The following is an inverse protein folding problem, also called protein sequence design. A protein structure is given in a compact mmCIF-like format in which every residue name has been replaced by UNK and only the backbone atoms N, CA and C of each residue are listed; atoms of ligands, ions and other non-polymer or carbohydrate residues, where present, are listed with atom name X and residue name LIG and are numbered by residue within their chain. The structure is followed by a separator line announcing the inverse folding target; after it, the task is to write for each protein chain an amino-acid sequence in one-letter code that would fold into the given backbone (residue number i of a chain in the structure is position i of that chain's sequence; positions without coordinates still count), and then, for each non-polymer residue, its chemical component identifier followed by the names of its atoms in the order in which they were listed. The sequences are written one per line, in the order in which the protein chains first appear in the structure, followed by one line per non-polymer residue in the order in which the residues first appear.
data_IF_453107994018
#
_entry.id   IF_453107994018
#
_cell.length_a   1.000
_cell.length_b   1.000
_cell.length_c   1.000
_cell.angle_alpha   90.00
_cell.angle_beta   90.00
_cell.angle_gamma   90.00
#
_symmetry.space_group_name_H-M   'P 1'
#
loop_
_entity.id
_entity.type
_entity.pdbx_description
1 polymer ?
#
# COMPACT_ATOMS: atom_id res chain seq x y z
N UNK A 1 15.39 -5.75 9.59
CA UNK A 1 14.64 -5.18 9.53
C UNK A 1 15.00 -3.38 8.92
N UNK A 2 15.23 -3.27 7.89
CA UNK A 2 15.51 -1.88 7.20
C UNK A 2 14.36 -0.82 7.82
N UNK A 3 14.89 0.49 8.58
CA UNK A 3 14.05 1.53 8.67
C UNK A 3 14.16 2.85 7.56
N UNK A 4 13.33 3.11 7.12
CA UNK A 4 13.42 4.50 6.19
C UNK A 4 12.54 5.82 6.68
N UNK A 5 12.74 6.97 6.84
CA UNK A 5 12.27 8.39 7.09
C UNK A 5 10.96 8.40 6.22
N UNK A 6 9.79 8.14 6.58
CA UNK A 6 8.72 8.77 5.67
C UNK A 6 8.29 9.88 5.67
N UNK A 7 9.24 10.86 4.40
CA UNK A 7 8.52 12.06 4.16
C UNK A 7 8.94 12.99 5.59
N UNK A 8 8.55 13.90 5.38
CA UNK A 8 8.32 15.34 6.33
C UNK A 8 7.79 14.84 7.70
N UNK A 9 7.12 13.71 7.58
CA UNK A 9 6.93 12.86 8.90
C UNK A 9 7.75 12.64 10.07
N UNK A 10 9.03 12.42 9.53
CA UNK A 10 10.25 12.67 9.93
C UNK A 10 10.16 11.06 10.80
N UNK A 11 9.28 10.46 11.10
CA UNK A 11 9.26 8.94 11.51
C UNK A 11 10.12 8.17 10.75
N UNK A 12 10.75 7.08 11.26
CA UNK A 12 11.30 6.32 10.91
C UNK A 12 10.54 5.04 10.80
N UNK A 13 9.88 3.98 9.35
CA UNK A 13 9.16 2.99 9.52
C UNK A 13 9.90 1.94 8.96
N UNK A 14 9.47 0.73 9.23
CA UNK A 14 10.15 -0.50 8.44
C UNK A 14 9.76 -0.41 7.18
N UNK A 15 10.84 -0.89 5.79
CA UNK A 15 10.75 -0.32 4.66
C UNK A 15 9.35 -1.96 4.26
N UNK A 16 9.07 -2.65 5.22
CA UNK A 16 7.70 -3.61 5.00
C UNK A 16 6.69 -3.02 5.43
N UNK A 17 5.90 -2.32 5.34
CA UNK A 17 4.18 -2.14 5.58
C UNK A 17 3.72 -3.38 5.78
N UNK A 18 2.91 -4.32 6.82
CA UNK A 18 1.75 -4.77 7.02
C UNK A 18 0.29 -4.54 6.36
N UNK A 19 0.20 -5.21 5.09
CA UNK A 19 -0.95 -4.53 4.34
C UNK A 19 -2.08 -5.50 4.91
N UNK A 20 -3.04 -5.35 5.93
CA UNK A 20 -4.25 -5.60 6.40
C UNK A 20 -5.38 -6.24 5.13
N UNK A 21 -5.04 -6.21 4.38
CA UNK A 21 -5.63 -6.78 2.76
C UNK A 21 -5.87 -8.26 3.03
N UNK A 22 -4.74 -8.37 3.65
CA UNK A 22 -4.04 -9.89 4.17
C UNK A 22 -5.08 -10.48 5.20
N UNK A 23 -5.67 -10.15 5.90
CA UNK A 23 -6.85 -9.93 6.98
C UNK A 23 -8.44 -9.95 6.59
N UNK A 24 -8.23 -9.35 5.26
CA UNK A 24 -10.02 -9.33 4.88
C UNK A 24 -10.74 -10.61 5.26
N UNK A 25 -10.25 -11.70 4.70
CA UNK A 25 -11.30 -13.16 4.86
C UNK A 25 -10.67 -14.22 5.10
N UNK A 26 -9.20 -13.95 6.35
CA UNK A 26 -8.89 -15.19 7.32
C UNK A 26 -9.29 -15.41 8.49
N UNK A 27 -8.96 -16.47 9.11
CA UNK A 27 -9.38 -16.91 10.22
C UNK A 27 -8.77 -15.97 11.03
N UNK A 28 -9.18 -15.58 12.52
CA UNK A 28 -8.62 -15.00 13.69
C UNK A 28 -7.05 -15.66 13.69
N UNK A 29 -6.87 -17.58 14.02
CA UNK A 29 -5.35 -17.68 14.03
C UNK A 29 -4.72 -17.17 12.97
N UNK A 30 -5.20 -17.81 12.00
CA UNK A 30 -3.91 -17.23 10.87
C UNK A 30 -3.87 -15.95 10.79
N UNK A 31 -4.45 -14.70 10.89
CA UNK A 31 -4.42 -13.74 11.61
C UNK A 31 -3.58 -13.18 12.55
N UNK A 32 -3.47 -13.75 13.61
CA UNK A 32 -2.62 -13.46 15.00
C UNK A 32 -1.03 -14.07 14.67
N UNK A 33 -1.17 -15.10 13.75
CA UNK A 33 -0.19 -15.61 13.67
C UNK A 33 0.80 -14.83 12.03
N UNK A 34 0.29 -14.03 11.48
CA UNK A 34 0.26 -13.36 10.91
C UNK A 34 1.16 -11.68 10.80
N UNK A 35 0.20 -11.49 11.76
CA UNK A 35 0.84 -10.25 12.88
C UNK A 35 1.85 -10.17 14.18
N UNK A 36 1.85 -11.51 14.76
CA UNK A 36 2.90 -11.88 15.23
C UNK A 36 4.14 -11.81 14.60
N UNK A 37 4.48 -12.47 13.38
CA UNK A 37 5.06 -12.75 12.65
C UNK A 37 5.71 -11.21 11.67
N UNK A 38 5.03 -10.34 11.34
CA UNK A 38 5.48 -9.04 10.93
C UNK A 38 6.29 -8.50 12.27
N UNK A 39 5.59 -8.64 13.93
CA UNK A 39 6.41 -8.12 14.40
C UNK A 39 7.22 -8.33 15.11
N UNK A 40 7.26 -9.23 15.46
CA UNK A 40 8.59 -10.23 15.66
C UNK A 40 9.72 -10.58 14.36
N UNK A 41 9.49 -9.99 13.19
CA UNK A 41 10.53 -9.18 12.21
C UNK A 41 10.81 -8.10 12.36
N UNK A 42 10.13 -7.06 13.36
CA UNK A 42 10.44 -5.69 13.44
C UNK A 42 9.27 -4.95 12.39
N UNK A 43 8.31 -5.10 11.89
CA UNK A 43 7.57 -4.76 11.10
C UNK A 43 6.87 -3.75 12.00
N UNK A 44 7.17 -2.11 12.20
CA UNK A 44 5.89 -1.46 12.82
C UNK A 44 5.20 -0.11 11.72
N UNK A 45 5.36 -0.51 10.61
CA UNK A 45 4.13 0.14 9.62
C UNK A 45 2.96 -1.08 9.52
N UNK A 46 1.49 -0.86 9.88
CA UNK A 46 0.53 -1.49 9.62
C UNK A 46 -0.34 -0.55 8.64
N UNK A 47 -0.78 -0.95 8.11
CA UNK A 47 -1.67 -0.47 7.11
C UNK A 47 -3.00 -1.43 6.95
N UNK A 48 -4.11 -1.21 6.86
CA UNK A 48 -4.98 -1.06 6.74
C UNK A 48 -6.27 -0.14 5.80
N UNK A 49 -7.66 -1.00 5.49
CA UNK A 49 -8.36 0.43 4.74
C UNK A 49 -10.49 -0.78 5.62
N UNK A 50 -11.69 0.49 5.60
CA UNK A 50 -12.87 0.43 5.30
C UNK A 50 -13.20 -0.27 4.49
N UNK A 51 -12.20 -0.93 3.50
CA UNK A 51 -13.15 -1.82 2.68
C UNK A 51 -12.48 -3.20 2.39
N UNK A 52 -11.82 -3.15 3.79
CA UNK A 52 -10.78 -4.77 3.78
C UNK A 52 -11.75 -5.77 4.43
N UNK A 53 -13.00 -6.04 4.65
CA UNK A 53 -13.58 -6.88 5.09
C UNK A 53 -13.48 -6.76 6.70
N UNK A 54 -13.06 -8.07 7.20
CA UNK A 54 -12.66 -8.22 8.73
C UNK A 54 -11.56 -7.44 9.70
N UNK A 55 -10.47 -7.16 8.15
CA UNK A 55 -9.25 -6.38 8.51
C UNK A 55 -9.13 -5.70 9.74
N UNK A 56 -9.95 -4.44 9.64
CA UNK A 56 -9.84 -3.48 10.68
C UNK A 56 -10.53 -4.07 12.24
N UNK A 57 -11.26 -4.55 12.26
CA UNK A 57 -11.50 -5.83 13.42
C UNK A 57 -10.63 -6.54 13.94
N UNK A 58 -9.65 -7.61 13.00
CA UNK A 58 -8.47 -8.11 13.42
C UNK A 58 -7.90 -7.36 14.03
N UNK A 59 -6.84 -6.19 13.40
CA UNK A 59 -6.39 -5.16 14.19
C UNK A 59 -6.49 -4.41 15.60
N UNK A 60 -8.04 -4.49 15.48
CA UNK A 60 -8.71 -4.07 16.74
C UNK A 60 -8.15 -4.80 18.36
N UNK A 61 -8.06 -6.34 17.72
CA UNK A 61 -8.22 -6.96 19.08
C UNK A 61 -6.63 -6.93 19.33
N UNK A 62 -5.63 -6.19 18.59
CA UNK A 62 -4.21 -6.09 18.84
C UNK A 62 -3.83 -4.80 19.32
N UNK A 63 -4.38 -4.11 19.66
CA UNK A 63 -4.63 -1.91 19.84
C UNK A 63 -4.32 -1.94 20.98
N UNK A 64 -4.64 -2.55 21.90
CA UNK A 64 -4.70 -2.84 23.47
C UNK A 64 -3.08 -3.17 23.66
N UNK A 65 -2.20 -3.92 22.99
CA UNK A 65 -0.55 -4.45 23.17
C UNK A 65 0.15 -3.72 22.10
N UNK A 66 0.05 -3.41 20.96
CA UNK A 66 0.67 -2.93 19.92
C UNK A 66 0.88 -1.15 19.50
N UNK A 67 -0.16 -1.24 19.91
CA UNK A 67 -0.80 0.90 19.20
C UNK A 67 0.69 1.57 19.60
N UNK A 68 0.97 1.29 20.81
CA UNK A 68 1.93 2.84 20.77
C UNK A 68 3.46 2.15 20.44
N UNK A 69 3.49 0.89 19.72
CA UNK A 69 4.66 0.44 19.23
C UNK A 69 4.51 0.51 17.59
N UNK A 70 3.87 1.09 16.75
CA UNK A 70 3.25 0.93 15.39
C UNK A 70 3.19 1.79 14.79
N UNK A 71 3.33 2.15 13.49
CA UNK A 71 2.56 3.05 12.81
C UNK A 71 1.35 3.05 12.45
N UNK A 72 -0.02 3.09 12.62
CA UNK A 72 -1.30 2.58 12.28
C UNK A 72 -1.55 3.62 10.87
N UNK A 73 -1.96 3.09 10.08
CA UNK A 73 -2.71 3.69 8.68
C UNK A 73 -3.61 3.14 8.52
N UNK A 74 -5.18 3.50 8.54
CA UNK A 74 -6.31 3.17 7.35
C UNK A 74 -7.29 4.10 6.19
N UNK A 75 -7.89 3.30 5.37
CA UNK A 75 -8.22 4.45 4.18
C UNK A 75 -9.56 4.25 4.63
N UNK A 76 -10.14 5.75 3.59
CA UNK A 76 -11.49 6.19 3.11
C UNK A 76 -11.61 5.86 1.80
N UNK A 77 -12.67 4.71 1.28
CA UNK A 77 -13.27 4.69 -0.23
C UNK A 77 -14.28 5.32 -0.71
N UNK A 78 -14.90 6.27 0.15
CA UNK A 78 -16.06 7.16 0.08
C UNK A 78 -15.06 8.37 -0.07
N UNK A 79 -16.13 9.18 -1.53
CA UNK A 79 -15.95 10.60 -2.04
C UNK A 79 -17.07 11.63 -1.07
N UNK A 80 -18.11 11.23 -0.71
CA UNK A 80 -18.52 12.20 -0.29
C UNK A 80 -18.42 12.36 1.06
N UNK A 81 -17.96 13.92 1.58
CA UNK A 81 -17.62 14.30 3.25
C UNK A 81 -18.15 13.92 4.18
N UNK A 82 -19.40 13.63 4.07
CA UNK A 82 -20.21 13.28 5.39
C UNK A 82 -20.32 11.87 5.79
N UNK A 83 -20.79 11.15 4.04
CA UNK A 83 -20.11 9.41 3.70
C UNK A 83 -18.58 9.16 4.88
N UNK A 84 -18.17 9.95 4.57
CA UNK A 84 -15.89 9.82 4.34
C UNK A 84 -16.09 9.77 5.63
N UNK A 85 -16.57 11.17 6.62
CA UNK A 85 -16.61 11.51 8.02
C UNK A 85 -17.23 10.08 8.94
N UNK A 86 -18.23 9.71 8.77
CA UNK A 86 -19.05 8.35 9.47
C UNK A 86 -18.25 7.08 8.71
N UNK A 87 -17.19 7.11 7.93
CA UNK A 87 -16.20 5.47 7.96
C UNK A 87 -15.04 5.98 8.45
N UNK A 88 -14.46 7.14 8.48
CA UNK A 88 -13.24 7.26 9.45
C UNK A 88 -13.86 7.02 11.16
N UNK A 89 -14.95 7.72 11.67
CA UNK A 89 -15.63 7.12 13.09
C UNK A 89 -15.58 6.09 12.79
N UNK A 90 -16.12 4.90 11.86
CA UNK A 90 -16.09 3.30 11.99
C UNK A 90 -15.38 2.57 12.17
N UNK A 91 -13.83 3.24 11.63
CA UNK A 91 -12.66 2.74 10.93
C UNK A 91 -12.29 2.51 12.38
N UNK A 92 -12.49 3.95 13.26
CA UNK A 92 -11.54 3.96 14.75
C UNK A 92 -12.21 3.24 15.92
N UNK A 93 -13.45 3.04 15.43
CA UNK A 93 -14.74 1.87 16.76
C UNK A 93 -13.75 0.54 15.85
N UNK A 94 -13.85 0.31 14.94
CA UNK A 94 -13.46 -1.23 14.58
C UNK A 94 -11.96 -1.66 14.99
N UNK A 95 -10.98 -0.60 14.99
CA UNK A 95 -9.80 -0.47 15.15
C UNK A 95 -9.26 -0.60 16.85
N UNK A 96 -10.87 -0.21 17.43
CA UNK A 96 -10.59 0.12 19.04
C UNK A 96 -9.49 1.29 19.50
N UNK A 97 -9.36 2.48 18.28
CA UNK A 97 -8.46 3.27 18.98
C UNK A 97 -8.98 4.87 19.10
N UNK A 98 -8.46 5.53 19.72
CA UNK A 98 -8.75 6.88 19.18
C UNK A 98 -7.97 8.10 18.23
N UNK A 99 -7.14 7.58 17.73
CA UNK A 99 -6.41 8.01 16.70
C UNK A 99 -5.92 6.48 16.04
N UNK A 100 -5.62 7.28 14.68
CA UNK A 100 -4.50 6.48 13.58
C UNK A 100 -3.45 7.51 12.90
N UNK A 101 -2.40 7.21 12.56
CA UNK A 101 -1.19 8.05 12.63
C UNK A 101 -1.76 8.60 11.09
N UNK A 102 -1.88 7.79 10.03
CA UNK A 102 -2.53 8.04 8.79
C UNK A 102 -3.45 7.63 8.14
N UNK A 103 -4.11 8.77 7.55
CA UNK A 103 -5.65 8.37 6.82
C UNK A 103 -5.65 8.54 5.54
N UNK A 104 -5.27 7.65 4.72
CA UNK A 104 -5.30 7.73 2.94
C UNK A 104 -6.80 8.13 2.33
N UNK A 105 -6.93 8.42 1.33
CA UNK A 105 -7.88 8.39 -0.10
C UNK A 105 -7.62 7.35 -0.76
N UNK A 106 -8.68 6.11 -0.79
CA UNK A 106 -8.36 4.90 -0.83
C UNK A 106 -8.70 4.77 -2.64
N UNK A 107 -8.06 4.37 -3.50
CA UNK A 107 -8.09 3.60 -4.59
C UNK A 107 -8.33 5.29 -5.61
N UNK A 108 -7.83 6.04 -5.26
CA UNK A 108 -7.89 7.65 -6.14
C UNK A 108 -7.13 7.31 -7.19
N UNK A 109 -7.33 6.56 -8.73
CA UNK A 109 -6.75 6.00 -9.89
C UNK A 109 -6.47 6.90 -11.20
N UNK A 110 -7.70 7.57 -11.37
CA UNK A 110 -8.10 8.68 -12.23
C UNK A 110 -8.35 9.82 -11.42
N UNK A 111 -8.16 11.05 -12.59
CA UNK A 111 -8.51 12.45 -12.70
C UNK A 111 -9.94 12.88 -12.10
N UNK A 112 -11.16 12.11 -12.79
CA UNK A 112 -12.49 12.10 -12.22
C UNK A 112 -12.34 12.09 -10.85
N UNK A 113 -11.98 10.59 -10.34
CA UNK A 113 -12.17 10.42 -9.06
C UNK A 113 -11.66 10.96 -7.93
N UNK A 114 -10.54 11.71 -8.34
CA UNK A 114 -9.22 13.37 -7.98
C UNK A 114 -10.45 14.16 -7.68
N UNK A 115 -11.15 14.44 -8.45
CA UNK A 115 -11.97 15.36 -9.18
C UNK A 115 -13.10 15.34 -7.74
N UNK A 116 -13.49 13.99 -7.79
CA UNK A 116 -14.75 14.21 -6.74
C UNK A 116 -14.07 14.33 -5.13
N UNK A 117 -13.01 13.51 -5.04
CA UNK A 117 -12.40 13.36 -3.93
C UNK A 117 -12.05 14.41 -3.17
N UNK A 118 -11.57 15.66 -4.02
CA UNK A 118 -10.68 16.78 -3.55
C UNK A 118 -11.79 18.08 -3.94
N UNK A 119 -12.76 17.67 -4.24
CA UNK A 119 -13.31 19.02 -4.52
C UNK A 119 -14.43 19.55 -3.69
N UNK A 120 -15.37 20.42 -3.58
CA UNK A 120 -16.15 20.63 -2.86
C UNK A 120 -17.15 19.67 -2.22
N UNK A 121 -16.90 19.38 -0.73
CA UNK A 121 -17.71 18.71 -0.03
C UNK A 121 -17.09 16.98 -0.51
N UNK A 122 -15.97 17.05 -1.28
CA UNK A 122 -15.60 15.73 -0.79
C UNK A 122 -14.42 15.47 0.40
N UNK A 123 -14.44 14.05 0.31
CA UNK A 123 -13.58 13.26 1.03
C UNK A 123 -12.37 13.85 1.87
N UNK A 124 -11.38 14.64 0.86
CA UNK A 124 -10.11 15.10 1.72
C UNK A 124 -10.93 16.53 2.69
N UNK A 125 -11.92 16.88 2.32
CA UNK A 125 -12.29 18.24 3.42
C UNK A 125 -12.30 17.47 4.97
N UNK A 126 -13.02 16.13 4.79
CA UNK A 126 -13.47 15.06 5.83
C UNK A 126 -12.26 14.46 6.32
N UNK A 127 -11.27 14.52 5.47
CA UNK A 127 -9.84 14.08 6.22
C UNK A 127 -8.88 15.40 6.94
N UNK A 128 -9.43 16.53 6.16
CA UNK A 128 -9.04 17.69 6.90
C UNK A 128 -9.23 17.38 8.27
N UNK A 129 -10.79 18.18 8.17
CA UNK A 129 -11.26 17.94 9.63
C UNK A 129 -11.29 16.93 10.97
N UNK A 130 -11.01 15.96 10.11
CA UNK A 130 -10.37 14.70 11.06
C UNK A 130 -9.06 15.17 12.03
N UNK A 131 -8.37 15.22 11.25
CA UNK A 131 -7.00 15.71 11.42
C UNK A 131 -7.00 17.27 12.21
N UNK A 132 -7.53 17.99 11.77
CA UNK A 132 -7.92 19.29 12.78
C UNK A 132 -8.94 18.69 14.24
N UNK A 133 -9.17 17.92 14.29
CA UNK A 133 -10.29 17.02 15.60
C UNK A 133 -9.17 15.99 15.99
N UNK A 134 -7.91 15.97 15.54
CA UNK A 134 -6.71 14.75 15.68
C UNK A 134 -7.12 13.67 16.05
N UNK A 135 -7.79 12.86 14.89
CA UNK A 135 -8.58 11.40 14.71
C UNK A 135 -7.75 10.76 14.08
N UNK A 136 -6.61 11.65 12.92
CA UNK A 136 -5.99 11.34 12.12
C UNK A 136 -4.43 12.20 11.96
N UNK A 137 -3.02 11.51 12.46
CA UNK A 137 -2.12 12.50 12.46
C UNK A 137 -1.72 13.26 10.85
N UNK A 138 -1.75 12.05 9.88
CA UNK A 138 -1.55 12.84 8.60
C UNK A 138 -2.62 12.14 7.57
N UNK A 139 -2.46 13.10 6.33
CA UNK A 139 -3.15 12.51 5.24
C UNK A 139 -2.35 12.42 3.84
N UNK A 140 -2.96 10.87 3.51
CA UNK A 140 -2.34 10.41 2.20
C UNK A 140 -3.04 10.27 1.32
N UNK A 141 -2.92 9.61 -0.06
CA UNK A 141 -3.41 8.99 -1.23
C UNK A 141 -3.21 8.02 -1.65
N UNK A 142 -3.89 6.81 -1.91
CA UNK A 142 -3.86 5.70 -2.58
C UNK A 142 -4.35 5.34 -4.13
N UNK A 143 -3.81 4.46 -5.36
CA UNK A 143 -4.63 4.17 -6.32
C UNK A 143 -4.04 3.07 -7.08
N UNK A 144 -5.17 2.51 -7.78
CA UNK A 144 -4.25 1.48 -8.70
C UNK A 144 -4.91 1.87 -10.29
N UNK A 145 -4.02 0.91 -11.40
CA UNK A 145 -4.08 0.74 -12.61
C UNK A 145 -3.35 1.74 -12.97
N UNK A 146 -3.13 1.99 -14.54
CA UNK A 146 -2.19 2.94 -15.27
C UNK A 146 -2.02 4.11 -15.06
N UNK A 147 -2.95 4.64 -15.23
CA UNK A 147 -2.48 6.40 -14.14
C UNK A 147 -2.79 6.80 -12.69
N UNK A 148 -2.51 5.45 -12.39
CA UNK A 148 -2.47 6.00 -10.90
C UNK A 148 -0.85 6.82 -10.42
N UNK A 149 0.14 6.81 -11.11
CA UNK A 149 1.23 7.76 -11.12
C UNK A 149 1.07 9.59 -11.41
N UNK A 150 0.79 9.57 -12.30
CA UNK A 150 0.19 10.30 -13.24
C UNK A 150 -1.20 11.37 -12.31
N UNK A 151 -2.05 10.79 -12.04
CA UNK A 151 -2.92 11.21 -10.86
C UNK A 151 -2.26 11.57 -9.34
N UNK A 152 -1.87 10.86 -8.88
CA UNK A 152 -0.88 11.06 -7.63
C UNK A 152 -0.19 12.40 -8.00
N UNK A 153 0.75 12.70 -8.93
CA UNK A 153 1.25 13.68 -9.41
C UNK A 153 0.22 14.87 -9.48
N UNK A 154 -0.73 14.98 -9.83
CA UNK A 154 -1.60 16.17 -10.09
C UNK A 154 -2.20 16.37 -8.64
N UNK A 155 -2.60 15.06 -7.63
CA UNK A 155 -3.28 15.37 -6.13
C UNK A 155 -2.62 15.83 -5.18
N UNK A 156 -0.69 15.86 -5.42
CA UNK A 156 0.44 16.76 -4.71
C UNK A 156 -0.01 17.78 -5.14
N UNK A 157 0.00 18.44 -6.54
CA UNK A 157 -0.54 19.43 -6.95
C UNK A 157 -1.44 20.69 -6.28
N UNK A 158 -2.76 19.30 -5.98
CA UNK A 158 -3.67 20.10 -5.46
C UNK A 158 -3.91 19.87 -3.78
N UNK A 159 -3.29 18.98 -3.30
CA UNK A 159 -3.25 18.95 -1.98
C UNK A 159 -1.71 18.79 -1.49
N UNK A 160 -0.94 19.32 -0.30
CA UNK A 160 0.33 18.58 0.26
C UNK A 160 -0.07 17.18 0.91
N UNK A 161 -0.35 16.54 0.09
CA UNK A 161 -0.28 14.69 1.02
C UNK A 161 0.71 14.50 1.55
N UNK A 162 0.71 13.97 3.18
CA UNK A 162 1.68 13.65 3.52
C UNK A 162 2.52 12.30 3.38
N UNK A 163 1.85 11.63 2.66
CA UNK A 163 2.30 10.35 1.72
C UNK A 163 1.72 9.78 0.73
N UNK A 164 1.74 9.40 -0.33
CA UNK A 164 1.28 8.35 -1.82
C UNK A 164 1.66 7.02 -1.61
N UNK A 165 0.97 6.28 -1.97
CA UNK A 165 0.71 5.04 -2.39
C UNK A 165 0.42 4.81 -3.42
N UNK A 166 1.56 4.07 -4.72
CA UNK A 166 1.67 4.04 -6.03
C UNK A 166 2.15 3.15 -6.67
N UNK A 167 1.01 2.47 -7.01
CA UNK A 167 2.03 0.83 -7.50
C UNK A 167 3.56 0.91 -8.32
N UNK A 168 4.21 0.33 -8.36
CA UNK A 168 5.94 0.22 -8.41
C UNK A 168 6.49 -0.84 -8.74
N UNK A 169 6.61 -1.48 -9.64
CA UNK A 169 7.64 -2.54 -9.64
C UNK A 169 8.57 -3.14 -10.97
N UNK A 170 9.51 -4.19 -11.23
CA UNK A 170 9.80 -3.99 -12.35
C UNK A 170 9.15 -4.16 -13.32
N UNK A 171 8.12 -5.06 -13.82
CA UNK A 171 7.74 -4.88 -15.10
C UNK A 171 6.99 -3.59 -15.55
N UNK A 172 6.08 -2.62 -14.14
CA UNK A 172 5.87 -1.54 -14.43
C UNK A 172 6.86 -0.36 -14.87
N UNK A 173 7.91 -0.71 -14.48
CA UNK A 173 9.25 0.32 -15.43
C UNK A 173 9.60 -0.12 -16.16
N UNK A 174 9.32 -1.02 -17.37
CA UNK A 174 9.44 -1.04 -18.62
C UNK A 174 9.01 -0.79 -19.67
N UNK A 175 7.29 -0.39 -19.33
CA UNK A 175 6.69 0.48 -19.98
C UNK A 175 7.29 1.91 -19.67
N UNK A 176 7.81 2.48 -20.69
CA UNK A 176 7.91 3.95 -21.06
C UNK A 176 6.78 5.03 -20.77
N UNK A 177 5.83 5.06 -20.93
CA UNK A 177 5.24 5.77 -20.16
C UNK A 177 4.64 6.11 -18.78
N UNK A 178 4.36 4.34 -18.45
CA UNK A 178 4.49 4.30 -16.87
C UNK A 178 5.58 4.98 -15.99
N UNK A 179 6.99 4.56 -16.29
CA UNK A 179 8.06 4.85 -15.82
C UNK A 179 7.84 5.86 -16.12
N UNK A 180 7.89 7.32 -17.52
CA UNK A 180 8.05 8.72 -17.10
C UNK A 180 7.21 9.09 -16.22
N UNK A 181 5.84 8.96 -16.28
CA UNK A 181 4.70 8.98 -14.82
C UNK A 181 5.16 9.21 -13.77
N UNK A 182 5.61 8.06 -13.60
CA UNK A 182 5.84 7.76 -12.04
C UNK A 182 7.48 8.66 -11.47
N UNK A 183 8.56 8.64 -12.70
CA UNK A 183 9.60 9.87 -12.35
C UNK A 183 9.45 11.10 -12.46
N UNK A 184 8.34 11.59 -12.89
CA UNK A 184 7.35 13.02 -12.26
C UNK A 184 7.02 12.62 -11.46
N UNK A 185 6.02 11.50 -10.46
CA UNK A 185 5.63 11.68 -9.32
C UNK A 185 6.92 11.76 -8.29
N UNK A 186 7.89 11.04 -8.40
CA UNK A 186 8.61 10.70 -7.78
C UNK A 186 9.99 12.22 -6.91
N UNK A 187 9.60 13.09 -8.63
CA UNK A 187 10.43 14.63 -8.11
C UNK A 187 10.12 15.59 -7.44
N UNK A 188 7.99 15.29 -7.53
CA UNK A 188 7.63 16.27 -7.11
C UNK A 188 7.18 15.52 -4.96
N UNK A 189 7.04 14.06 -5.12
CA UNK A 189 7.15 13.63 -4.01
C UNK A 189 8.67 14.17 -3.19
N UNK A 190 9.63 14.39 -3.68
CA UNK A 190 10.93 14.80 -3.58
C UNK A 190 10.90 16.57 -3.09
N UNK A 191 10.38 16.96 -3.95
CA UNK A 191 9.98 18.75 -3.74
C UNK A 191 9.28 18.91 -2.42
N UNK A 192 8.25 18.09 -2.31
CA UNK A 192 7.50 18.40 -1.15
C UNK A 192 7.69 17.60 0.19
N UNK A 193 9.70 16.87 0.02
CA UNK A 193 9.41 15.97 1.22
C UNK A 193 7.79 14.49 1.52
N UNK A 194 7.28 14.36 0.97
CA UNK A 194 6.35 13.54 1.05
C UNK A 194 7.02 11.86 1.19
N UNK A 195 5.73 11.10 1.99
CA UNK A 195 6.53 10.04 1.92
C UNK A 195 5.99 8.84 0.64
N UNK A 196 7.04 8.29 0.17
CA UNK A 196 6.10 7.41 -1.03
C UNK A 196 6.53 5.65 -0.67
N UNK A 197 5.43 5.11 -0.86
CA UNK A 197 4.58 3.86 -0.63
C UNK A 197 4.48 3.36 -2.00
N UNK A 198 5.07 1.56 -2.09
CA UNK A 198 4.26 1.15 -2.88
C UNK A 198 3.86 -0.06 -2.57
N UNK A 199 3.01 -0.39 -4.03
CA UNK A 199 2.22 -1.23 -4.06
C UNK A 199 2.61 -2.50 -5.07
N UNK A 200 2.03 -3.39 -5.32
CA UNK A 200 2.47 -4.61 -6.28
C UNK A 200 3.79 -5.21 -6.46
N UNK A 201 4.35 -4.91 -5.45
CA UNK A 201 6.01 -5.59 -5.27
C UNK A 201 6.25 -6.71 -5.92
N UNK A 202 5.34 -7.96 -5.62
CA UNK A 202 5.47 -9.29 -5.76
C UNK A 202 4.45 -9.53 -6.98
N UNK A 203 3.84 -8.62 -7.72
CA UNK A 203 2.80 -9.15 -8.77
C UNK A 203 3.38 -9.86 -9.54
N UNK A 204 3.15 -11.25 -10.12
CA UNK A 204 3.46 -11.64 -11.38
C UNK A 204 2.82 -10.81 -12.83
N UNK A 205 1.28 -11.23 -12.48
CA UNK A 205 0.57 -10.81 -13.57
C UNK A 205 -1.07 -10.66 -13.18
N UNK A 206 -2.19 -10.32 -13.94
CA UNK A 206 -3.11 -10.67 -13.44
C UNK A 206 -3.71 -12.05 -13.43
N UNK A 207 -4.35 -12.37 -12.74
CA UNK A 207 -5.14 -13.70 -12.99
C UNK A 207 -5.85 -14.34 -14.07
N UNK A 208 -5.31 -15.04 -14.75
CA UNK A 208 -5.99 -15.63 -15.79
C UNK A 208 -7.31 -15.85 -16.00
N UNK A 209 -8.03 -15.12 -17.27
CA UNK A 209 -9.18 -14.92 -17.59
C UNK A 209 -9.86 -17.01 -17.56
N UNK A 210 -10.85 -16.97 -16.91
CA UNK A 210 -11.73 -18.36 -16.61
C UNK A 210 -11.30 -18.92 -15.19
N UNK A 211 -10.41 -18.55 -14.59
CA UNK A 211 -9.48 -19.14 -13.14
C UNK A 211 -10.63 -18.66 -12.47
N UNK A 212 -11.64 -19.58 -11.71
CA UNK A 212 -12.71 -19.57 -10.87
C UNK A 212 -12.05 -19.03 -9.58
N UNK A 213 -12.49 -18.47 -8.68
CA UNK A 213 -12.31 -17.83 -7.39
C UNK A 213 -11.44 -19.25 -6.55
N UNK A 214 -12.78 -19.84 -6.72
CA UNK A 214 -11.85 -21.43 -6.04
C UNK A 214 -10.66 -22.12 -6.59
N UNK A 215 -10.26 -21.62 -7.86
CA UNK A 215 -8.87 -22.15 -7.84
C UNK A 215 -7.80 -21.01 -7.84
N UNK A 216 -8.13 -20.08 -7.26
CA UNK A 216 -7.16 -19.09 -7.00
C UNK A 216 -6.50 -19.56 -5.82
N UNK A 217 -4.82 -19.52 -6.00
CA UNK A 217 -4.37 -20.14 -4.34
C UNK A 217 -3.55 -19.21 -3.51
N UNK A 218 -4.04 -18.20 -3.83
CA UNK A 218 -3.95 -16.64 -2.99
C UNK A 218 -4.96 -15.96 -2.73
N UNK A 219 -5.48 -14.46 -1.97
CA UNK A 219 -6.39 -14.22 -1.90
C UNK A 219 -6.08 -12.68 -2.70
N UNK A 220 -4.98 -12.89 -3.27
CA UNK A 220 -4.61 -11.46 -4.10
C UNK A 220 -5.60 -10.79 -5.33
N UNK A 221 -5.49 -9.49 -5.47
CA UNK A 221 -6.32 -9.30 -6.87
C UNK A 221 -5.01 -9.70 -8.02
N UNK A 222 -4.71 -10.15 -7.93
CA UNK A 222 -3.29 -10.17 -8.89
C UNK A 222 -2.51 -11.53 -8.44
N UNK A 223 -2.34 -12.50 -9.33
CA UNK A 223 -1.29 -13.73 -9.28
C UNK A 223 0.20 -12.88 -9.04
N UNK A 224 0.77 -13.72 -7.63
CA UNK A 224 1.64 -12.94 -7.17
C UNK A 224 2.91 -14.10 -7.54
N UNK A 225 4.05 -13.80 -7.42
CA UNK A 225 5.18 -15.06 -6.96
C UNK A 225 5.43 -15.38 -6.14
N UNK A 226 5.19 -16.48 -6.14
CA UNK A 226 5.17 -17.47 -4.84
C UNK A 226 6.45 -18.45 -5.17
N UNK A 227 7.19 -18.33 -5.67
CA UNK A 227 8.61 -18.91 -5.51
C UNK A 227 9.90 -17.82 -5.10
N UNK A 228 10.46 -18.54 -3.90
CA UNK A 228 10.47 -17.39 -2.53
C UNK A 228 12.12 -16.62 -4.09
N UNK A 229 12.94 -16.98 -4.64
CA UNK A 229 13.90 -16.77 -5.67
C UNK A 229 12.99 -14.99 -5.99
N UNK A 230 11.76 -15.27 -6.56
CA UNK A 230 11.03 -14.15 -6.96
C UNK A 230 11.03 -13.17 -6.47
N UNK A 231 10.38 -13.74 -5.11
CA UNK A 231 9.97 -12.34 -4.22
C UNK A 231 11.40 -12.00 -3.73
N UNK A 232 12.04 -12.49 -3.34
CA UNK A 232 13.85 -12.06 -3.23
C UNK A 232 14.04 -11.27 -4.43
N UNK A 233 13.65 -11.06 -5.47
CA UNK A 233 13.93 -10.26 -6.32
C UNK A 233 13.34 -9.23 -6.60
N UNK A 234 12.19 -9.25 -6.54
CA UNK A 234 11.18 -8.47 -6.83
C UNK A 234 10.96 -7.05 -5.27
N UNK A 235 11.60 -7.78 -4.18
CA UNK A 235 11.54 -6.68 -2.84
C UNK A 235 12.67 -6.23 -2.70
N UNK A 236 13.93 -6.92 -3.42
CA UNK A 236 15.03 -6.46 -3.37
C UNK A 236 15.46 -5.19 -4.49
N UNK A 237 14.66 -5.10 -5.54
CA UNK A 237 14.46 -4.13 -6.80
C UNK A 237 13.43 -3.29 -6.36
N UNK A 238 13.07 -3.76 -5.93
CA UNK A 238 11.64 -1.89 -5.06
C UNK A 238 12.17 -1.15 -4.36
N UNK A 239 13.40 -1.99 -3.02
CA UNK A 239 14.08 -1.48 -2.08
C UNK A 239 15.26 -1.19 -2.23
N UNK A 240 15.71 -1.51 -3.90
CA UNK A 240 17.16 -0.30 -4.52
C UNK A 240 16.79 0.77 -4.82
N UNK A 241 15.39 1.06 -4.89
CA UNK A 241 15.02 2.85 -5.08
C UNK A 241 15.26 3.72 -3.79
N UNK A 242 16.39 4.84 -3.62
CA UNK A 242 15.95 5.17 -2.27
C UNK A 242 15.17 6.28 -2.21
N UNK A 243 14.66 6.61 -3.18
CA UNK A 243 12.96 7.29 -2.85
C UNK A 243 12.13 6.22 -2.63
N UNK A 244 11.72 5.36 -2.49
CA UNK A 244 10.85 4.35 -1.86
C UNK A 244 10.96 3.88 -0.42
N UNK A 245 10.24 4.60 0.22
CA UNK A 245 10.11 4.65 2.04
C UNK A 245 9.74 3.47 2.29
N UNK A 246 8.86 2.45 1.76
CA UNK A 246 8.17 1.46 1.92
C UNK A 246 7.74 0.67 1.00
N UNK A 247 7.31 -0.21 0.95
CA UNK A 247 6.62 -1.41 0.02
C UNK A 247 5.09 -1.82 0.90
N UNK A 248 3.92 -1.53 0.97
CA UNK A 248 2.70 -2.94 1.23
C UNK A 248 3.28 -4.41 0.96
N UNK A 249 2.82 -5.19 1.52
CA UNK A 249 3.07 -6.82 1.77
C UNK A 249 1.71 -6.86 1.09
N UNK A 250 1.79 -7.81 0.07
CA UNK A 250 0.45 -8.59 -0.79
C UNK A 250 -0.48 -9.46 0.40
N UNK A 251 -1.58 -8.98 -0.15
CA UNK A 251 -2.84 -9.07 0.32
C UNK A 251 -2.89 -10.89 0.90
N UNK A 252 -2.12 -12.18 1.30
CA UNK A 252 -2.40 -12.72 1.64
C UNK A 252 -1.26 -13.35 2.90
N UNK A 253 -1.87 -13.83 3.61
CA UNK A 253 -1.02 -14.66 5.21
C UNK A 253 0.15 -15.51 4.72
N UNK A 254 -0.52 -16.30 3.34
CA UNK A 254 0.82 -17.28 3.56
C UNK A 254 1.88 -16.62 2.82
N UNK A 255 1.91 -15.59 2.23
CA UNK A 255 2.85 -14.33 1.44
C UNK A 255 3.42 -13.91 2.30
N UNK A 256 3.34 -13.29 3.81
CA UNK A 256 4.10 -12.79 4.65
C UNK A 256 5.25 -13.55 4.85
N UNK A 257 5.34 -14.50 5.39
CA UNK A 257 7.07 -14.94 5.44
C UNK A 257 8.02 -15.11 3.92
N UNK A 258 7.35 -14.93 3.14
CA UNK A 258 8.63 -15.17 1.93
C UNK A 258 8.83 -13.52 1.95
N UNK A 259 8.35 -12.62 2.16
CA UNK A 259 8.25 -11.04 1.92
C UNK A 259 9.26 -10.58 3.25
N UNK A 260 9.13 -11.18 4.07
CA UNK A 260 9.90 -11.04 5.55
C UNK A 260 11.32 -11.65 5.07
N UNK A 261 11.57 -12.72 4.53
CA UNK A 261 12.57 -13.82 4.51
C UNK A 261 13.23 -12.30 2.76
N UNK A 262 12.65 -11.98 2.36
CA UNK A 262 13.15 -11.18 1.10
C UNK A 262 13.65 -9.92 1.44
N UNK A 263 13.60 -9.84 2.48
CA UNK A 263 14.12 -8.14 2.93
C UNK A 263 15.42 -8.41 3.92
N UNK A 264 15.35 -10.10 4.25
CA UNK A 264 16.70 -10.47 4.75
C UNK A 264 18.01 -10.85 3.69
N UNK A 265 17.38 -11.37 2.52
CA UNK A 265 17.95 -12.25 1.55
C UNK A 265 18.15 -10.76 0.38
N UNK A 266 18.45 -9.54 0.58
CA UNK A 266 19.00 -8.53 -0.19
C UNK A 266 19.82 -8.86 -1.11
N UNK A 267 19.67 -8.93 -2.41
CA UNK A 267 20.42 -8.89 -4.32
C UNK A 267 20.53 -7.68 -4.48
N UNK A 268 21.95 -7.61 -5.13
CA UNK A 268 21.98 -6.23 -5.80
C UNK A 268 20.99 -5.81 -6.97
N UNK A 269 20.72 -4.33 -7.38
CA UNK A 269 19.44 -4.44 -8.29
C UNK A 269 19.74 -5.39 -9.71
N UNK A 270 21.51 -5.83 -10.28
CA UNK A 270 21.62 -5.74 -10.93
C UNK A 270 21.14 -7.67 -11.06
N UNK A 271 21.51 -8.26 -9.96
CA UNK A 271 20.86 -9.48 -10.09
C UNK A 271 19.16 -9.31 -9.68
N UNK A 272 18.72 -8.56 -8.90
CA UNK A 272 17.40 -9.11 -8.94
C UNK A 272 16.54 -8.59 -10.55
N UNK A 273 17.20 -7.53 -11.36
CA UNK A 273 16.77 -7.63 -13.09
C UNK A 273 16.82 -8.73 -13.18
N UNK A 274 18.40 -9.51 -13.55
CA UNK A 274 18.54 -10.59 -14.36
C UNK A 274 17.08 -12.02 -14.00
N UNK A 275 17.10 -11.75 -12.51
CA UNK A 275 15.91 -12.89 -12.18
C UNK A 275 14.67 -12.57 -12.52
N UNK A 276 14.19 -11.06 -12.86
CA UNK A 276 12.83 -10.80 -12.85
C UNK A 276 12.61 -10.30 -14.63
N UNK A 277 13.70 -10.24 -15.04
CA UNK A 277 13.38 -10.49 -16.47
C UNK A 277 13.27 -11.81 -17.10
N UNK A 278 13.77 -12.72 -16.74
CA UNK A 278 13.71 -13.79 -16.90
C UNK A 278 12.26 -14.89 -15.88
N UNK A 279 11.57 -14.40 -15.58
CA UNK A 279 10.53 -14.85 -15.01
C UNK A 279 9.58 -15.01 -15.77
N UNK A 280 8.93 -16.68 -15.67
CA UNK A 280 8.25 -17.09 -16.89
C UNK A 280 6.38 -15.92 -16.26
N UNK A 281 6.38 -15.84 -18.36
CA UNK A 281 4.93 -14.92 -17.99
C UNK A 281 4.87 -13.65 -16.66
N UNK A 282 5.95 -12.98 -16.43
CA UNK A 282 5.54 -12.14 -16.23
C UNK A 282 4.99 -11.40 -16.68
N UNK A 283 4.40 -10.17 -16.58
CA UNK A 283 3.39 -8.87 -17.07
C UNK A 283 2.78 -7.94 -16.28
N UNK A 284 2.46 -6.86 -16.87
CA UNK A 284 1.79 -5.93 -15.57
C UNK A 284 0.71 -6.30 -15.09
N UNK A 285 0.18 -6.38 -13.63
CA UNK A 285 -0.50 -6.61 -13.11
C UNK A 285 -2.13 -5.83 -13.46
N UNK A 286 -2.17 -5.07 -14.15
CA UNK A 286 -3.31 -4.37 -14.98
C UNK A 286 -3.78 -4.91 -16.12
N UNK A 287 -4.93 -5.14 -16.53
CA UNK A 287 -5.68 -5.34 -18.27
C UNK A 287 -4.95 -3.73 -18.63
N UNK A 288 -4.28 -3.62 -19.61
CA UNK A 288 -4.39 -3.11 -20.81
C UNK A 288 -5.79 -2.69 -21.33
N UNK A 289 -5.85 -1.82 -21.24
CA UNK A 289 -7.63 -1.10 -21.62
C UNK A 289 -6.78 -0.32 -23.08
N UNK A 290 -7.42 -1.22 -24.02
CA UNK A 290 -7.26 -0.51 -25.37
C UNK A 290 -7.37 0.32 -25.52
N UNK A 291 -6.47 1.79 -25.68
CA UNK A 291 -6.89 3.25 -26.00
C UNK A 291 -7.65 3.34 -27.45
#
# INVERSE_FOLDING_TARGET
MEHRRLGRLGRENSVLTFGGAALSETTEGNSDRAIQQALDAGVDHFDTAADYGDSELQYGRWMGEIRDRIFLSTKTGLREKDAAKRQIHASLERLRVDNVDLLQLHAVGDLEDLDRASGPDGSLEAAIEAKEEGLVGAIGITGHGNGAPATHLEALRRYPFDTVLTPWNYILSTDEHYRADYEALVEEVKSQDAGLLVIKTISRRNWPEGDPLDGQRYATWYEPFDRQEHVDAAVSWVLSHDEVTGLAMAGDVNLVPMMLEAERRRMTREEAERVLSRAPGYSSPFVSVPF
#
